data_IF_416123691244
#
_entry.id   IF_416123691244
#
_cell.length_a   1.000
_cell.length_b   1.000
_cell.length_c   1.000
_cell.angle_alpha   90.00
_cell.angle_beta   90.00
_cell.angle_gamma   90.00
#
_symmetry.space_group_name_H-M   'P 1'
#
loop_
_entity.id
_entity.type
_entity.pdbx_description
1 polymer ?
#
# COMPACT_ATOMS: atom_id res chain seq x y z
N UNK A 1 -21.52 -9.57 5.47
CA UNK A 1 -19.59 -9.02 5.29
C UNK A 1 -19.19 -8.95 3.92
N UNK A 2 -19.52 -8.18 2.61
CA UNK A 2 -18.91 -8.00 1.46
C UNK A 2 -17.58 -8.57 1.72
N UNK A 3 -16.63 -9.41 0.55
CA UNK A 3 -16.27 -9.86 -0.03
C UNK A 3 -14.35 -8.95 0.04
N UNK A 4 -13.93 -8.42 1.44
CA UNK A 4 -12.82 -7.70 1.80
C UNK A 4 -11.30 -8.40 1.28
N UNK A 5 -11.88 -9.87 1.01
CA UNK A 5 -10.62 -10.43 0.70
C UNK A 5 -10.18 -9.88 -0.58
N UNK A 6 -10.87 -9.37 -1.85
CA UNK A 6 -10.01 -9.34 -2.87
C UNK A 6 -9.44 -7.51 -2.73
N UNK A 7 -9.79 -6.77 -1.97
CA UNK A 7 -9.51 -5.38 -2.05
C UNK A 7 -7.83 -5.32 -2.00
N UNK A 8 -7.17 -4.68 -2.72
CA UNK A 8 -5.84 -4.54 -2.78
C UNK A 8 -5.39 -3.71 -1.64
N UNK A 9 -6.00 -2.51 -1.34
CA UNK A 9 -6.41 -1.53 0.08
C UNK A 9 -5.85 -2.33 1.10
N UNK A 10 -6.82 -3.37 1.40
CA UNK A 10 -7.09 -4.23 2.28
C UNK A 10 -5.88 -4.87 2.70
N UNK A 11 -5.23 -5.65 1.54
CA UNK A 11 -4.32 -6.19 1.64
C UNK A 11 -2.75 -5.36 2.01
N UNK A 12 -2.82 -4.42 1.50
CA UNK A 12 -1.89 -3.24 1.90
C UNK A 12 -2.13 -3.29 3.43
N UNK A 13 -3.33 -3.01 3.72
CA UNK A 13 -3.50 -2.68 5.44
C UNK A 13 -2.92 -3.40 6.02
N UNK A 14 -3.15 -4.82 6.21
CA UNK A 14 -2.49 -6.04 6.55
C UNK A 14 -1.19 -5.86 6.60
N UNK A 15 -0.58 -5.99 5.78
CA UNK A 15 1.28 -6.05 5.55
C UNK A 15 1.71 -4.78 5.79
N UNK A 16 1.05 -3.39 5.92
CA UNK A 16 1.42 -2.11 6.54
C UNK A 16 1.19 -2.29 8.31
N UNK A 17 0.24 -2.79 8.70
CA UNK A 17 0.14 -3.06 10.09
C UNK A 17 1.23 -4.28 10.54
N UNK A 18 1.44 -4.92 9.81
CA UNK A 18 2.76 -6.29 10.22
C UNK A 18 4.03 -5.37 10.23
N UNK A 19 3.97 -4.58 9.40
CA UNK A 19 5.12 -3.73 9.27
C UNK A 19 5.58 -2.57 10.39
N UNK A 20 4.58 -2.16 10.51
CA UNK A 20 4.52 -1.59 11.85
C UNK A 20 4.59 -1.55 13.17
N UNK A 21 4.24 -3.18 13.36
CA UNK A 21 4.82 -3.60 14.43
C UNK A 21 5.83 -4.33 14.53
N UNK A 22 6.56 -4.26 13.39
CA UNK A 22 7.98 -5.05 12.91
C UNK A 22 7.84 -6.07 13.22
N UNK A 23 7.26 -6.53 12.75
CA UNK A 23 7.04 -8.00 12.54
C UNK A 23 7.00 -8.95 11.09
N UNK A 24 8.23 -10.09 11.39
CA UNK A 24 8.31 -10.43 10.16
C UNK A 24 6.65 -11.68 9.84
N UNK A 25 6.48 -12.41 8.98
CA UNK A 25 5.41 -13.50 8.62
C UNK A 25 5.68 -14.61 9.81
N UNK A 26 6.59 -15.14 9.81
CA UNK A 26 7.02 -15.79 10.76
C UNK A 26 6.65 -15.91 12.34
N UNK A 27 6.52 -14.25 12.13
CA UNK A 27 6.19 -14.24 14.17
C UNK A 27 4.97 -14.20 14.25
N UNK A 28 4.33 -14.62 13.14
CA UNK A 28 2.75 -14.66 12.91
C UNK A 28 2.61 -15.99 12.95
N UNK A 29 3.04 -16.66 11.93
CA UNK A 29 2.78 -18.02 11.51
C UNK A 29 2.69 -19.02 12.96
N UNK A 30 2.00 -19.91 12.64
CA UNK A 30 1.79 -21.36 13.80
C UNK A 30 1.49 -22.02 13.47
N UNK A 31 0.49 -23.48 14.07
CA UNK A 31 -0.21 -24.58 13.49
C UNK A 31 -1.32 -24.08 12.77
N UNK A 32 -1.69 -23.06 12.38
CA UNK A 32 -3.19 -22.66 11.99
C UNK A 32 -2.90 -22.10 10.77
N UNK A 33 -1.62 -21.11 10.80
CA UNK A 33 -1.76 -20.55 9.88
C UNK A 33 -0.07 -20.61 9.66
N UNK A 34 0.21 -21.03 8.09
CA UNK A 34 1.46 -20.74 7.78
C UNK A 34 1.74 -19.59 7.33
N UNK A 35 3.73 -19.32 7.63
CA UNK A 35 4.41 -17.90 6.70
C UNK A 35 3.94 -17.53 5.59
N UNK A 36 3.84 -19.02 4.52
CA UNK A 36 3.34 -18.81 3.17
C UNK A 36 1.82 -18.56 2.78
N UNK A 37 1.13 -18.98 3.90
CA UNK A 37 -0.11 -18.22 4.00
C UNK A 37 -0.38 -17.12 3.97
N UNK A 38 0.85 -16.61 5.20
CA UNK A 38 0.13 -15.12 5.47
C UNK A 38 1.00 -14.18 4.40
N UNK A 39 1.92 -14.69 3.52
CA UNK A 39 2.83 -14.24 2.44
C UNK A 39 1.62 -14.04 0.97
N UNK A 40 0.82 -15.35 0.86
CA UNK A 40 0.04 -15.03 0.07
C UNK A 40 -1.16 -14.23 0.28
N UNK A 41 -1.72 -13.89 1.62
CA UNK A 41 -2.89 -13.21 1.90
C UNK A 41 -2.44 -11.85 1.02
N UNK A 42 -0.96 -11.46 1.85
CA UNK A 42 -0.72 -10.05 1.68
C UNK A 42 -0.36 -9.85 0.17
N UNK A 43 -0.21 -10.74 -0.82
CA UNK A 43 -0.08 -10.83 -1.73
C UNK A 43 -1.10 -10.85 -2.96
N UNK A 44 -2.16 -11.18 -2.88
CA UNK A 44 -3.92 -11.72 -2.95
C UNK A 44 -3.90 -13.01 -3.75
N UNK A 45 -2.41 -13.71 -3.72
CA UNK A 45 -2.01 -14.87 -4.38
C UNK A 45 -3.40 -15.64 -4.35
N UNK A 46 -3.78 -15.98 -3.48
CA UNK A 46 -4.92 -17.23 -2.69
C UNK A 46 -6.11 -16.72 -2.04
N UNK A 47 -7.04 -17.06 -2.18
CA UNK A 47 -8.52 -16.81 -1.59
C UNK A 47 -8.30 -17.67 -0.52
N UNK A 48 -8.16 -17.09 0.87
CA UNK A 48 -8.29 -17.67 1.68
C UNK A 48 -10.06 -17.75 2.31
N UNK A 49 -9.82 -18.99 3.39
CA UNK A 49 -11.20 -19.05 4.33
C UNK A 49 -11.53 -17.95 4.86
N UNK A 50 -12.51 -17.79 5.43
CA UNK A 50 -13.16 -16.74 5.96
C UNK A 50 -12.24 -16.44 7.93
N UNK A 51 -12.57 -17.60 7.64
CA UNK A 51 -11.81 -18.14 9.06
C UNK A 51 -10.39 -17.63 9.08
N UNK A 52 -9.67 -18.38 8.16
CA UNK A 52 -7.78 -17.77 8.88
C UNK A 52 -8.02 -16.35 8.02
N UNK A 53 -8.14 -15.95 7.54
CA UNK A 53 -8.11 -14.35 7.13
C UNK A 53 -8.88 -13.65 8.77
N UNK A 54 -9.65 -13.68 9.20
CA UNK A 54 -9.92 -13.61 10.62
C UNK A 54 -8.92 -13.30 11.81
N UNK A 55 -8.61 -15.24 11.47
CA UNK A 55 -7.55 -15.00 12.87
C UNK A 55 -6.57 -14.67 12.14
N UNK A 56 -5.75 -14.21 11.17
CA UNK A 56 -4.73 -13.38 11.01
C UNK A 56 -5.07 -11.71 11.48
N UNK A 57 -6.51 -11.15 11.25
CA UNK A 57 -6.87 -9.89 11.41
C UNK A 57 -6.31 -9.88 13.15
N UNK A 58 -7.20 -10.57 14.05
CA UNK A 58 -6.65 -10.94 15.25
C UNK A 58 -5.68 -10.94 15.54
N UNK A 59 -4.69 -12.01 15.20
CA UNK A 59 -2.84 -11.75 15.36
C UNK A 59 -2.40 -10.46 15.60
N UNK A 60 -3.22 -9.69 14.29
CA UNK A 60 -2.40 -8.69 14.37
C UNK A 60 -3.58 -7.27 14.80
N UNK A 61 -4.33 -7.67 15.92
CA UNK A 61 -4.77 -7.02 16.67
C UNK A 61 -5.98 -6.15 16.13
N UNK A 62 -6.42 -6.50 14.98
CA UNK A 62 -7.38 -6.06 14.13
C UNK A 62 -8.49 -6.39 13.97
N UNK A 63 -9.69 -5.87 14.41
CA UNK A 63 -11.34 -6.52 14.21
C UNK A 63 -12.07 -6.23 12.93
N UNK A 64 -13.04 -6.11 12.76
CA UNK A 64 -14.04 -5.85 11.84
C UNK A 64 -14.36 -4.31 11.20
N UNK A 65 -14.12 -3.85 12.74
CA UNK A 65 -14.02 -2.04 12.86
C UNK A 65 -13.28 -1.89 12.43
N UNK A 66 -11.87 -2.13 13.24
CA UNK A 66 -10.63 -1.38 13.33
C UNK A 66 -10.62 -1.33 11.69
N UNK A 67 -10.35 -2.53 11.20
CA UNK A 67 -10.10 -2.89 10.06
C UNK A 67 -10.93 -1.65 8.84
N UNK A 68 -12.04 -1.35 9.11
CA UNK A 68 -12.90 -0.65 8.33
C UNK A 68 -12.31 0.86 8.22
N UNK A 69 -11.86 1.00 9.72
CA UNK A 69 -11.42 2.85 10.00
C UNK A 69 -10.15 2.87 9.63
N UNK A 70 -9.22 1.95 9.50
CA UNK A 70 -7.75 1.66 8.92
C UNK A 70 -7.93 1.97 7.22
N UNK A 71 -9.22 1.36 6.64
CA UNK A 71 -9.03 1.33 5.26
C UNK A 71 -9.57 2.63 5.01
N UNK A 72 -10.91 3.52 6.01
CA UNK A 72 -11.05 4.49 5.59
C UNK A 72 -10.24 5.82 5.72
N UNK A 73 -9.43 5.46 6.66
CA UNK A 73 -8.48 6.87 6.56
C UNK A 73 -7.08 6.45 5.36
N UNK A 74 -6.53 5.23 4.99
CA UNK A 74 -6.15 5.12 4.15
C UNK A 74 -6.38 5.16 2.60
N UNK A 75 -7.76 5.32 2.27
CA UNK A 75 -8.44 5.34 1.11
C UNK A 75 -8.29 7.05 0.88
N UNK A 76 -8.71 7.71 2.42
CA UNK A 76 -8.47 9.44 2.08
C UNK A 76 -7.02 9.55 2.09
N UNK A 77 -5.90 9.18 2.49
CA UNK A 77 -4.33 9.32 2.50
C UNK A 77 -3.81 8.83 0.59
N UNK A 78 -4.32 8.08 0.63
CA UNK A 78 -4.43 7.61 -1.09
C UNK A 78 -4.82 8.53 -1.62
N UNK A 79 -6.28 9.30 -1.72
CA UNK A 79 -7.07 9.74 -2.91
C UNK A 79 -6.63 11.71 -2.93
N UNK A 80 -6.08 11.61 -1.67
CA UNK A 80 -4.82 13.28 -1.47
C UNK A 80 -3.55 13.11 -2.15
N UNK A 81 -2.92 12.33 -1.69
CA UNK A 81 -1.25 11.63 -2.29
C UNK A 81 -1.51 11.60 -3.79
N UNK A 82 -2.35 11.01 -4.26
CA UNK A 82 -2.46 10.62 -5.97
C UNK A 82 -3.07 12.00 -6.58
N UNK A 83 -3.81 12.50 -5.61
CA UNK A 83 -4.22 14.09 -6.66
C UNK A 83 -2.66 15.37 -6.44
N UNK A 84 -1.63 15.16 -5.49
CA UNK A 84 -0.59 15.78 -5.66
C UNK A 84 0.59 15.03 -6.69
N UNK A 85 0.06 13.91 -7.27
CA UNK A 85 0.72 12.83 -7.91
C UNK A 85 0.73 13.47 -9.32
N UNK A 86 -1.10 13.57 -9.82
CA UNK A 86 -1.37 14.27 -10.53
C UNK A 86 -1.25 15.76 -10.98
N UNK A 87 -0.83 16.17 -9.98
CA UNK A 87 -0.23 17.73 -9.57
C UNK A 87 1.06 17.96 -10.34
N UNK A 88 2.21 17.28 -9.77
CA UNK A 88 3.85 16.85 -10.47
C UNK A 88 3.61 16.27 -11.95
N UNK A 89 2.67 15.31 -12.15
CA UNK A 89 2.38 15.06 -13.55
C UNK A 89 2.20 16.16 -14.70
N UNK A 90 1.21 17.41 -14.23
CA UNK A 90 1.20 18.06 -14.96
C UNK A 90 2.18 19.28 -14.91
N UNK A 91 3.08 19.42 -13.61
CA UNK A 91 4.10 20.22 -14.31
C UNK A 91 5.34 19.40 -14.83
N UNK A 92 5.35 18.37 -15.00
CA UNK A 92 6.50 18.18 -16.11
C UNK A 92 5.91 17.76 -17.28
N UNK A 93 4.42 17.60 -17.43
CA UNK A 93 4.01 18.03 -19.05
C UNK A 93 4.32 19.27 -19.58
N UNK A 94 4.01 20.25 -18.50
CA UNK A 94 4.20 21.29 -19.05
C UNK A 94 5.29 22.65 -19.08
N UNK A 95 6.42 21.51 -18.63
CA UNK A 95 7.97 22.01 -18.67
C UNK A 95 8.61 22.56 -17.39
N UNK A 96 7.60 22.53 -16.09
CA UNK A 96 8.33 22.66 -14.92
C UNK A 96 8.80 22.07 -13.71
N UNK A 97 10.08 21.87 -14.46
CA UNK A 97 10.98 20.42 -14.16
C UNK A 97 11.27 20.94 -13.10
N UNK A 98 11.91 21.65 -12.58
CA UNK A 98 12.37 22.16 -10.90
C UNK A 98 11.46 22.12 -10.20
N UNK A 99 10.25 22.77 -10.12
CA UNK A 99 8.92 22.47 -9.62
C UNK A 99 8.68 21.06 -8.86
N UNK A 100 8.62 20.73 -9.57
CA UNK A 100 8.09 18.90 -9.94
C UNK A 100 9.24 18.07 -9.22
N UNK A 101 10.54 18.52 -9.60
CA UNK A 101 11.52 18.09 -8.74
C UNK A 101 11.65 18.04 -7.26
N UNK A 102 11.53 19.17 -6.76
CA UNK A 102 11.54 19.77 -5.81
C UNK A 102 9.71 19.20 -5.02
N UNK A 103 8.95 18.66 -5.49
CA UNK A 103 7.28 18.30 -4.93
C UNK A 103 7.80 16.39 -5.50
N UNK A 104 8.51 16.26 -5.77
CA UNK A 104 8.97 14.63 -5.98
C UNK A 104 9.90 14.14 -5.02
N UNK A 105 10.65 15.41 -4.12
CA UNK A 105 11.93 14.46 -3.42
C UNK A 105 11.01 14.86 -2.34
N UNK A 106 9.51 15.29 -2.00
CA UNK A 106 8.91 15.28 -0.30
C UNK A 106 8.26 14.00 -0.26
N UNK A 107 7.94 13.07 -1.55
CA UNK A 107 6.75 12.44 -1.44
C UNK A 107 7.44 11.38 -0.58
N UNK A 108 7.55 10.25 0.20
CA UNK A 108 8.24 9.02 0.20
C UNK A 108 7.29 8.33 0.80
N UNK A 109 7.32 6.89 0.22
CA UNK A 109 5.87 5.77 0.07
C UNK A 109 7.07 4.58 0.28
N UNK A 110 6.28 3.73 0.93
CA UNK A 110 6.91 2.28 0.62
C UNK A 110 6.50 1.43 -0.61
N UNK A 111 8.00 0.76 -0.68
CA UNK A 111 7.65 0.11 -2.00
C UNK A 111 6.87 -0.63 -2.65
N UNK A 112 6.04 -1.36 -1.38
CA UNK A 112 4.69 -1.75 -1.50
C UNK A 112 3.40 -0.99 -1.36
N UNK A 113 3.41 0.07 -1.56
CA UNK A 113 2.38 1.51 -1.42
C UNK A 113 1.90 1.31 -2.81
N UNK A 114 0.59 1.88 -2.55
CA UNK A 114 -0.11 1.48 -4.00
C UNK A 114 -0.26 2.16 -5.24
N UNK A 115 0.73 3.49 -4.56
CA UNK A 115 1.43 4.82 -5.77
C UNK A 115 2.11 4.45 -5.88
N UNK A 116 3.03 3.51 -5.42
CA UNK A 116 4.62 3.63 -5.35
C UNK A 116 5.32 3.71 -7.14
N UNK A 117 4.12 2.46 -7.77
CA UNK A 117 4.76 2.39 -9.35
C UNK A 117 4.19 4.02 -9.88
N UNK A 118 3.15 4.64 -9.77
CA UNK A 118 3.11 6.30 -10.41
C UNK A 118 3.59 7.31 -9.67
N UNK A 119 4.75 6.91 -8.74
CA UNK A 119 5.82 7.52 -8.03
C UNK A 119 7.00 7.68 -8.83
N UNK A 120 7.39 6.15 -9.09
CA UNK A 120 8.46 5.72 -9.73
C UNK A 120 8.45 5.80 -11.27
N UNK A 121 6.97 6.03 -11.82
CA UNK A 121 7.10 6.53 -13.02
C UNK A 121 7.62 7.67 -12.99
N UNK A 122 6.96 8.76 -12.46
CA UNK A 122 6.95 10.27 -12.14
C UNK A 122 8.44 11.12 -11.81
N UNK A 123 9.38 9.76 -11.10
CA UNK A 123 10.69 10.05 -11.19
C UNK A 123 11.33 9.68 -12.37
N UNK A 124 10.82 8.60 -13.16
CA UNK A 124 11.65 8.18 -14.76
C UNK A 124 11.58 9.28 -15.66
N UNK A 125 9.98 9.97 -15.27
CA UNK A 125 9.91 10.97 -16.46
C UNK A 125 10.35 12.11 -16.33
N UNK A 126 10.82 12.63 -15.14
CA UNK A 126 11.72 13.69 -14.88
C UNK A 126 13.11 13.35 -14.92
N UNK A 127 13.66 12.45 -15.00
CA UNK A 127 15.10 12.12 -15.39
C UNK A 127 14.83 12.08 -16.72
N UNK A 128 14.56 11.30 -17.62
CA UNK A 128 14.11 11.62 -19.40
C UNK A 128 14.19 12.93 -19.25
N UNK A 129 13.29 13.84 -19.23
CA UNK A 129 12.77 15.16 -19.27
C UNK A 129 14.01 16.00 -19.27
N UNK A 130 15.11 15.93 -18.14
CA UNK A 130 15.91 16.46 -17.85
C UNK A 130 16.95 16.38 -18.70
N UNK A 131 17.27 15.05 -19.42
CA UNK A 131 18.25 14.44 -20.42
C UNK A 131 17.64 15.32 -21.82
N UNK A 132 16.84 15.32 -22.18
CA UNK A 132 16.30 16.79 -23.54
C UNK A 132 16.55 18.18 -23.22
#
# INVERSE_FOLDING_TARGET
MENHLYDGLIRYIIKKTRLDKGLQQRDLADLHISDGTISNVERGKVVVRDDTFNYLLNKLGLDGGKLNELVKKEKEFIEHLKFRLDCIESMLNNGYLELANEELKLIHLDEFHPLAPFLMYLKGRYIYKKKE
#
